data_IF_239600427483
#
_entry.id   IF_239600427483
#
_cell.length_a   1.000
_cell.length_b   1.000
_cell.length_c   1.000
_cell.angle_alpha   90.00
_cell.angle_beta   90.00
_cell.angle_gamma   90.00
#
_symmetry.space_group_name_H-M   'P 1'
#
loop_
_entity.id
_entity.type
_entity.pdbx_description
1 polymer ?
#
# COMPACT_ATOMS: atom_id res chain seq x y z
N UNK A 1 29.32 17.27 -31.65
CA UNK A 1 27.55 17.24 -31.09
C UNK A 1 28.18 17.94 -29.59
N UNK A 2 27.71 19.44 -29.25
CA UNK A 2 27.81 19.54 -28.04
C UNK A 2 27.60 19.65 -27.07
N UNK A 3 28.33 19.49 -25.98
CA UNK A 3 28.63 18.67 -24.32
C UNK A 3 27.47 19.96 -23.53
N UNK A 4 26.51 19.77 -22.96
CA UNK A 4 25.94 20.46 -22.59
C UNK A 4 26.29 21.16 -21.29
N UNK A 5 26.38 22.49 -21.27
CA UNK A 5 26.97 23.27 -19.83
C UNK A 5 26.09 22.90 -18.67
N UNK A 6 26.99 22.32 -17.78
CA UNK A 6 26.28 21.94 -16.44
C UNK A 6 25.71 22.90 -15.86
N UNK A 7 25.29 24.06 -16.17
CA UNK A 7 24.05 24.56 -15.77
C UNK A 7 22.58 24.27 -16.75
N UNK A 8 22.94 23.62 -17.74
CA UNK A 8 21.88 23.35 -17.99
C UNK A 8 21.52 21.56 -18.03
N UNK A 9 22.25 21.06 -16.96
CA UNK A 9 22.48 19.79 -16.41
C UNK A 9 21.80 20.05 -15.08
N UNK A 10 22.38 20.69 -14.28
CA UNK A 10 21.35 21.07 -13.31
C UNK A 10 19.63 21.43 -13.18
N UNK A 11 19.36 22.68 -14.04
CA UNK A 11 18.09 22.85 -14.58
C UNK A 11 17.40 21.78 -14.73
N UNK A 12 17.66 20.86 -15.75
CA UNK A 12 17.15 19.38 -16.36
C UNK A 12 16.69 18.70 -15.07
N UNK A 13 18.04 18.43 -14.23
CA UNK A 13 17.70 17.42 -13.01
C UNK A 13 16.75 17.92 -11.65
N UNK A 14 16.09 19.42 -11.56
CA UNK A 14 15.58 19.94 -10.90
C UNK A 14 14.32 19.90 -11.87
N UNK A 15 14.07 19.83 -12.84
CA UNK A 15 12.58 19.51 -14.10
C UNK A 15 12.33 18.43 -13.79
N UNK A 16 13.18 17.53 -14.07
CA UNK A 16 12.85 16.33 -14.16
C UNK A 16 12.79 15.76 -11.98
N UNK A 17 12.51 16.27 -11.37
CA UNK A 17 12.92 16.10 -9.73
C UNK A 17 13.88 14.57 -9.42
N UNK A 18 15.17 14.45 -10.27
CA UNK A 18 15.82 13.43 -10.11
C UNK A 18 17.18 13.96 -10.32
N UNK A 19 17.70 13.80 -8.66
CA UNK A 19 19.18 14.62 -8.27
C UNK A 19 20.08 14.08 -9.27
N UNK A 20 19.88 12.33 -9.99
CA UNK A 20 20.62 11.79 -10.34
C UNK A 20 20.55 11.85 -12.12
N UNK A 21 19.85 12.58 -12.84
CA UNK A 21 19.34 12.89 -14.09
C UNK A 21 20.89 12.85 -14.55
N UNK A 22 21.10 12.00 -16.17
CA UNK A 22 22.53 12.40 -16.94
C UNK A 22 23.63 11.62 -15.73
N UNK A 23 23.85 11.18 -15.15
CA UNK A 23 24.94 10.33 -14.49
C UNK A 23 25.22 9.21 -15.21
N UNK A 24 26.21 8.39 -15.09
CA UNK A 24 26.80 7.67 -16.10
C UNK A 24 27.29 6.68 -15.03
N UNK A 25 27.71 5.47 -15.32
CA UNK A 25 27.75 4.63 -14.17
C UNK A 25 29.75 5.08 -13.44
N UNK A 26 30.10 6.08 -14.16
CA UNK A 26 31.52 6.40 -13.43
C UNK A 26 31.55 7.72 -13.30
N UNK A 27 30.31 8.43 -13.17
CA UNK A 27 30.03 9.62 -12.08
C UNK A 27 30.13 10.16 -13.29
N UNK A 28 30.00 10.60 -14.97
CA UNK A 28 30.47 11.30 -15.76
C UNK A 28 28.56 11.68 -16.14
N UNK A 29 29.23 12.74 -17.19
CA UNK A 29 27.82 13.00 -17.86
C UNK A 29 27.77 12.73 -19.00
N UNK A 30 26.53 11.49 -19.70
CA UNK A 30 26.21 11.24 -20.95
C UNK A 30 24.94 12.29 -21.63
N UNK A 31 25.26 12.84 -22.87
CA UNK A 31 24.65 13.51 -23.13
C UNK A 31 23.75 12.96 -24.85
N UNK A 32 22.88 12.65 -25.27
CA UNK A 32 21.27 13.53 -25.44
C UNK A 32 20.03 12.64 -25.72
N UNK A 33 19.63 12.77 -24.94
CA UNK A 33 17.66 11.97 -25.26
C UNK A 33 17.64 12.10 -26.81
N UNK A 34 16.91 11.09 -27.74
CA UNK A 34 16.11 11.18 -28.97
C UNK A 34 14.69 11.87 -28.44
N UNK A 35 14.47 12.97 -29.21
CA UNK A 35 13.30 13.85 -28.61
C UNK A 35 12.66 13.35 -29.80
N UNK A 36 11.07 13.69 -29.50
CA UNK A 36 10.01 13.82 -30.88
C UNK A 36 9.11 14.85 -30.72
N UNK A 37 8.77 15.49 -31.48
CA UNK A 37 7.75 16.49 -31.50
C UNK A 37 6.25 16.13 -30.62
N UNK A 38 6.63 17.10 -29.83
CA UNK A 38 5.28 16.85 -28.84
C UNK A 38 3.63 16.91 -29.13
N UNK A 39 2.87 16.15 -29.14
CA UNK A 39 1.49 16.31 -29.81
C UNK A 39 0.78 17.79 -28.79
N UNK A 40 -0.44 18.28 -29.26
CA UNK A 40 -0.88 19.77 -28.91
C UNK A 40 -1.56 19.37 -27.45
N UNK A 41 -1.44 18.09 -27.31
CA UNK A 41 -2.70 17.31 -25.92
C UNK A 41 -1.31 17.33 -24.95
N UNK A 42 -0.12 16.78 -25.31
CA UNK A 42 0.98 16.59 -24.33
C UNK A 42 1.60 18.35 -23.68
N UNK A 43 1.73 18.59 -25.00
CA UNK A 43 1.87 20.60 -24.97
C UNK A 43 1.15 21.31 -23.56
N UNK A 44 -0.22 20.67 -24.00
CA UNK A 44 -1.16 21.45 -22.60
C UNK A 44 -1.62 20.98 -21.96
N UNK A 45 -1.29 19.59 -21.55
CA UNK A 45 -0.77 18.78 -20.19
C UNK A 45 0.51 19.57 -19.62
N UNK A 46 1.89 19.33 -20.10
CA UNK A 46 2.56 20.46 -19.36
C UNK A 46 2.68 21.74 -19.59
N UNK A 47 1.79 22.44 -20.04
CA UNK A 47 1.46 23.96 -19.48
C UNK A 47 0.81 24.13 -18.57
N UNK A 48 -0.35 23.25 -18.11
CA UNK A 48 -1.23 22.98 -16.62
C UNK A 48 -0.30 22.56 -15.47
N UNK A 49 0.55 21.33 -15.64
CA UNK A 49 1.74 20.69 -14.79
C UNK A 49 2.76 21.94 -14.58
N UNK A 50 3.72 22.87 -15.27
CA UNK A 50 4.57 23.89 -15.09
C UNK A 50 3.52 25.00 -14.65
N UNK A 51 2.29 25.54 -14.52
CA UNK A 51 1.71 26.63 -14.08
C UNK A 51 1.73 27.75 -15.32
N UNK A 52 2.22 27.44 -16.30
CA UNK A 52 2.95 28.78 -17.35
C UNK A 52 2.44 28.44 -18.50
N UNK A 53 1.25 29.57 -18.65
CA UNK A 53 0.77 29.42 -20.05
C UNK A 53 1.54 29.75 -20.96
N UNK A 54 3.10 30.51 -20.92
CA UNK A 54 3.56 30.72 -22.35
C UNK A 54 4.73 29.32 -22.64
N UNK A 55 4.54 28.47 -22.16
CA UNK A 55 5.56 27.16 -22.09
C UNK A 55 5.25 26.57 -23.47
N UNK A 56 5.89 26.57 -23.81
CA UNK A 56 6.26 25.85 -25.50
C UNK A 56 5.80 26.49 -26.45
N UNK A 57 5.71 28.00 -26.59
CA UNK A 57 5.44 28.95 -27.56
C UNK A 57 6.28 29.10 -28.25
N UNK A 58 6.43 29.34 -29.71
CA UNK A 58 7.62 29.23 -30.64
C UNK A 58 7.32 30.83 -31.09
N UNK A 59 7.94 31.20 -31.78
CA UNK A 59 8.71 32.37 -32.69
C UNK A 59 6.98 32.91 -33.78
N UNK A 60 6.87 31.89 -34.46
CA UNK A 60 5.48 31.73 -34.89
C UNK A 60 4.16 32.28 -34.42
N UNK A 61 4.25 32.19 -32.87
CA UNK A 61 2.86 32.34 -32.06
C UNK A 61 2.09 30.77 -31.43
N UNK A 62 2.81 29.95 -32.68
CA UNK A 62 2.64 28.07 -32.27
C UNK A 62 2.87 27.79 -31.51
N UNK A 63 2.55 26.49 -31.06
CA UNK A 63 3.15 25.94 -29.74
C UNK A 63 3.67 24.78 -30.84
N UNK A 64 4.97 24.75 -30.17
CA UNK A 64 5.41 23.50 -30.41
C UNK A 64 6.47 23.05 -29.12
N UNK A 65 6.92 21.68 -29.10
CA UNK A 65 7.84 21.10 -28.16
C UNK A 65 7.99 19.62 -28.21
N UNK A 66 9.47 19.29 -27.97
CA UNK A 66 9.97 18.16 -28.02
C UNK A 66 10.16 17.40 -26.37
N UNK A 67 9.48 15.56 -26.58
CA UNK A 67 9.75 15.03 -25.48
C UNK A 67 10.37 13.83 -25.89
N UNK A 68 11.29 13.47 -24.52
CA UNK A 68 12.01 12.28 -25.10
C UNK A 68 11.21 10.58 -25.39
N UNK A 69 12.01 9.89 -26.45
CA UNK A 69 11.62 8.76 -27.17
C UNK A 69 10.49 7.65 -25.83
N UNK A 70 10.48 7.85 -24.93
CA UNK A 70 10.82 6.78 -23.99
C UNK A 70 9.60 5.96 -23.79
N UNK A 71 8.21 6.81 -23.82
CA UNK A 71 6.58 6.59 -23.61
C UNK A 71 5.92 6.18 -24.95
N UNK A 72 6.66 5.19 -25.32
CA UNK A 72 5.62 4.40 -26.34
C UNK A 72 6.13 3.13 -27.21
N UNK A 73 5.46 2.42 -25.76
CA UNK A 73 5.39 1.11 -26.09
C UNK A 73 4.03 0.44 -25.47
N UNK A 74 3.01 0.85 -26.18
CA UNK A 74 1.46 -0.33 -25.42
C UNK A 74 1.59 -1.53 -25.62
N UNK A 75 2.21 -2.49 -24.65
CA UNK A 75 1.69 -3.68 -24.26
C UNK A 75 0.37 -4.25 -24.35
N UNK A 76 -0.57 -4.64 -24.82
CA UNK A 76 -1.95 -5.00 -24.91
C UNK A 76 -1.78 -6.04 -23.73
N UNK A 77 -2.70 -5.58 -22.75
CA UNK A 77 -2.93 -6.14 -21.50
C UNK A 77 -4.13 -7.00 -22.64
N UNK A 78 -4.50 -8.50 -22.01
CA UNK A 78 -5.57 -9.50 -22.29
C UNK A 78 -6.90 -8.67 -21.87
N UNK A 79 -7.73 -7.73 -22.88
CA UNK A 79 -8.98 -7.33 -22.73
C UNK A 79 -10.23 -8.37 -22.39
N UNK A 80 -10.20 -9.02 -20.74
CA UNK A 80 -11.14 -10.39 -20.48
C UNK A 80 -12.36 -9.38 -20.07
N UNK A 81 -13.00 -9.07 -20.76
CA UNK A 81 -14.63 -8.81 -20.30
C UNK A 81 -15.41 -9.20 -19.60
N UNK A 82 -15.05 -9.43 -18.44
CA UNK A 82 -16.11 -9.52 -17.25
C UNK A 82 -17.14 -9.24 -17.18
N UNK A 83 -18.08 -9.57 -17.40
CA UNK A 83 -19.35 -9.79 -17.82
C UNK A 83 -20.34 -9.76 -16.23
N UNK A 84 -20.93 -8.65 -16.06
CA UNK A 84 -21.87 -8.67 -15.15
C UNK A 84 -22.49 -9.63 -14.98
N UNK A 85 -22.56 -9.90 -13.70
CA UNK A 85 -23.22 -11.31 -13.56
C UNK A 85 -22.35 -12.05 -12.22
N UNK A 86 -21.01 -11.97 -12.06
CA UNK A 86 -20.23 -13.31 -11.53
C UNK A 86 -20.36 -12.55 -9.50
N UNK A 87 -20.81 -13.96 -9.13
CA UNK A 87 -21.05 -13.89 -7.88
C UNK A 87 -19.69 -13.34 -7.25
N UNK A 88 -20.40 -12.54 -6.47
CA UNK A 88 -19.69 -11.88 -5.32
C UNK A 88 -18.49 -12.50 -4.35
N UNK A 89 -17.12 -12.91 -4.49
CA UNK A 89 -16.10 -13.69 -3.91
C UNK A 89 -16.30 -14.00 -2.30
N UNK A 90 -16.67 -14.99 -1.70
CA UNK A 90 -16.48 -15.06 -0.43
C UNK A 90 -15.56 -15.22 -0.26
N UNK A 91 -14.30 -15.38 1.22
CA UNK A 91 -13.10 -14.93 1.88
C UNK A 91 -12.39 -15.71 1.32
N UNK A 92 -12.49 -16.45 0.73
CA UNK A 92 -11.30 -17.65 -0.15
C UNK A 92 -11.37 -17.08 -1.50
N UNK A 93 -12.13 -16.53 -2.36
CA UNK A 93 -12.45 -15.29 -3.35
C UNK A 93 -11.46 -13.91 -2.88
N UNK A 94 -11.75 -13.18 -1.87
CA UNK A 94 -10.87 -12.35 -1.59
C UNK A 94 -9.51 -12.60 -0.99
N UNK A 95 -9.05 -13.58 -0.48
CA UNK A 95 -7.50 -14.21 -0.47
C UNK A 95 -6.86 -14.62 -1.25
N UNK A 96 -7.74 -15.05 -2.33
CA UNK A 96 -7.01 -15.60 -3.67
C UNK A 96 -7.07 -14.14 -4.29
N UNK A 97 -7.57 -13.40 -3.89
CA UNK A 97 -7.20 -12.05 -5.54
C UNK A 97 -6.24 -11.26 -4.74
N UNK A 98 -6.08 -11.16 -3.27
CA UNK A 98 -5.34 -10.81 -2.83
C UNK A 98 -3.99 -11.40 -2.95
N UNK A 99 -3.94 -12.83 -2.92
CA UNK A 99 -2.58 -13.30 -3.53
C UNK A 99 -2.31 -13.45 -4.40
N UNK A 100 -3.35 -13.04 -5.51
CA UNK A 100 -2.49 -13.29 -7.49
C UNK A 100 -2.14 -11.42 -7.46
N UNK A 101 -2.24 -10.72 -6.68
CA UNK A 101 -1.94 -9.57 -6.65
C UNK A 101 -0.18 -9.42 -5.83
N UNK A 102 -0.14 -10.15 -4.86
CA UNK A 102 1.27 -10.08 -4.46
C UNK A 102 1.68 -11.37 -5.17
N UNK A 103 1.34 -12.35 -5.69
CA UNK A 103 2.26 -12.96 -6.91
C UNK A 103 2.53 -12.19 -7.53
N UNK A 104 1.75 -11.06 -8.75
CA UNK A 104 2.16 -10.20 -9.50
C UNK A 104 3.15 -8.98 -9.49
N UNK A 105 3.43 -8.53 -8.20
CA UNK A 105 4.19 -7.45 -7.29
C UNK A 105 5.77 -8.52 -7.32
N UNK A 106 5.68 -9.59 -6.33
CA UNK A 106 6.39 -10.63 -6.44
C UNK A 106 7.23 -11.07 -8.06
N UNK A 107 6.57 -11.56 -9.36
CA UNK A 107 6.83 -11.52 -10.46
C UNK A 107 7.02 -9.80 -11.05
N UNK A 108 7.07 -9.44 -10.76
CA UNK A 108 7.65 -8.02 -11.15
C UNK A 108 8.78 -7.01 -10.57
N UNK A 109 9.07 -7.41 -9.08
CA UNK A 109 10.09 -6.77 -8.33
C UNK A 109 10.93 -6.12 -8.74
N UNK A 110 11.47 -6.48 -9.43
CA UNK A 110 12.56 -5.84 -10.56
C UNK A 110 12.51 -4.72 -10.96
N UNK A 111 11.26 -4.86 -12.24
CA UNK A 111 10.57 -4.06 -12.31
C UNK A 111 10.32 -2.78 -11.47
N UNK A 112 9.71 -2.53 -10.43
CA UNK A 112 8.93 -2.09 -9.78
C UNK A 112 10.40 -1.26 -8.84
N UNK A 113 10.91 -2.13 -8.36
CA UNK A 113 12.35 -1.67 -7.53
C UNK A 113 13.69 -1.85 -8.51
N UNK A 114 13.71 -0.79 -9.52
CA UNK A 114 14.81 -0.65 -10.59
C UNK A 114 16.20 -0.70 -9.37
N UNK A 115 15.90 -0.03 -8.08
CA UNK A 115 17.36 0.40 -7.18
C UNK A 115 17.29 -0.88 -6.48
N UNK A 116 17.07 -1.59 -6.43
CA UNK A 116 17.25 -2.80 -5.51
C UNK A 116 15.88 -3.46 -5.01
N UNK A 117 15.20 -5.07 -5.52
CA UNK A 117 14.51 -5.60 -4.46
C UNK A 117 14.59 -5.36 -3.12
N UNK A 118 13.58 -5.21 -2.20
CA UNK A 118 13.49 -4.96 -0.70
C UNK A 118 14.26 -6.54 -0.02
N UNK A 119 14.98 -7.20 0.74
CA UNK A 119 15.01 -8.21 1.22
C UNK A 119 13.87 -8.73 1.77
N UNK A 120 13.44 -8.42 2.35
CA UNK A 120 12.34 -8.43 3.40
C UNK A 120 10.87 -9.11 2.40
N UNK A 121 9.97 -9.67 2.23
CA UNK A 121 9.03 -10.20 1.39
C UNK A 121 7.81 -8.86 1.87
N UNK A 122 7.60 -8.79 3.13
CA UNK A 122 6.71 -7.83 3.96
C UNK A 122 7.28 -6.54 3.49
N UNK A 123 8.38 -5.79 3.04
CA UNK A 123 8.39 -4.44 2.59
C UNK A 123 7.71 -4.46 1.26
N UNK A 124 7.86 -5.64 0.12
CA UNK A 124 6.78 -5.70 -1.43
C UNK A 124 5.51 -5.67 -1.43
N UNK A 125 5.39 -5.78 0.19
CA UNK A 125 3.55 -5.57 0.20
C UNK A 125 2.71 -4.29 0.60
N UNK A 126 3.55 -2.59 -0.35
CA UNK A 126 3.25 -2.04 0.09
C UNK A 126 2.07 -1.54 -0.69
N UNK A 127 1.00 -0.65 -0.20
CA UNK A 127 -0.69 -0.65 -0.80
C UNK A 127 0.21 0.34 -1.94
N UNK A 128 0.99 1.51 -2.07
CA UNK A 128 0.60 2.32 -2.85
C UNK A 128 1.72 1.97 -4.43
N UNK A 129 2.82 0.92 -4.12
CA UNK A 129 2.90 0.01 -5.19
C UNK A 129 2.01 -0.52 -6.36
N UNK A 130 1.54 -1.20 -4.90
CA UNK A 130 0.20 -2.01 -5.63
C UNK A 130 -1.00 -1.26 -6.06
N UNK A 131 -1.27 -0.09 -5.86
CA UNK A 131 -2.24 0.66 -6.49
C UNK A 131 -1.50 0.99 -7.81
N UNK A 132 -0.25 1.77 -7.97
CA UNK A 132 0.45 2.25 -9.16
C UNK A 132 0.90 0.68 -10.40
N UNK A 133 0.74 -0.33 -9.67
CA UNK A 133 0.95 -1.56 -10.51
C UNK A 133 -0.82 -1.75 -11.31
N UNK A 134 -1.65 -1.55 -10.62
CA UNK A 134 -3.07 -1.69 -11.00
C UNK A 134 -3.81 0.09 -11.70
N UNK A 135 -2.56 0.61 -12.40
CA UNK A 135 -2.97 2.14 -12.68
C UNK A 135 -3.74 3.16 -11.96
N UNK A 136 -3.23 2.82 -10.73
CA UNK A 136 -4.33 4.06 -9.99
C UNK A 136 -3.29 4.84 -9.42
N UNK A 137 -3.26 6.03 -9.36
CA UNK A 137 -2.27 7.42 -8.82
C UNK A 137 -3.02 6.89 -7.24
N UNK A 138 -1.41 7.45 -6.37
CA UNK A 138 -1.64 7.63 -4.67
C UNK A 138 -0.75 8.51 -4.01
N UNK A 139 -1.60 9.34 -3.38
CA UNK A 139 -1.34 10.54 -2.33
C UNK A 139 -1.62 10.62 -1.05
N UNK A 140 -0.54 11.31 -0.65
CA UNK A 140 -0.77 11.62 0.93
C UNK A 140 -1.28 13.37 1.18
N UNK A 141 -2.36 13.38 1.65
CA UNK A 141 -2.46 14.80 1.79
C UNK A 141 -2.64 15.10 3.23
N UNK A 142 -2.72 16.34 3.41
CA UNK A 142 -2.39 16.70 4.74
C UNK A 142 -3.64 16.86 5.53
N UNK A 143 -4.86 16.82 4.71
CA UNK A 143 -6.16 16.58 5.63
C UNK A 143 -7.26 16.24 4.41
N UNK A 144 -8.14 15.16 4.18
CA UNK A 144 -9.14 14.92 3.55
C UNK A 144 -10.52 15.52 3.55
N UNK A 145 -10.37 16.40 4.59
CA UNK A 145 -11.64 17.24 5.29
C UNK A 145 -12.02 16.46 6.44
N UNK A 146 -13.09 17.32 6.43
CA UNK A 146 -13.89 16.91 7.93
C UNK A 146 -15.39 16.51 7.69
N UNK A 147 -15.96 15.55 7.86
CA UNK A 147 -17.25 14.88 7.92
C UNK A 147 -18.31 15.21 9.21
N UNK A 148 -19.33 15.47 9.44
CA UNK A 148 -20.26 15.93 10.50
C UNK A 148 -21.38 14.33 10.12
N UNK A 149 -21.31 13.98 11.16
CA UNK A 149 -22.48 12.24 10.94
C UNK A 149 -22.94 12.82 12.41
N UNK A 150 -24.15 12.84 12.51
CA UNK A 150 -24.83 13.13 14.06
C UNK A 150 -24.19 14.06 15.21
N UNK A 151 -23.79 14.82 14.70
CA UNK A 151 -23.13 15.84 15.75
C UNK A 151 -21.61 15.71 15.86
N UNK A 152 -21.16 14.77 15.86
CA UNK A 152 -19.86 14.33 15.76
C UNK A 152 -18.72 14.51 14.32
N UNK A 153 -17.86 15.15 14.79
CA UNK A 153 -17.28 15.60 13.65
C UNK A 153 -16.10 14.15 13.27
N UNK A 154 -15.48 13.76 12.10
CA UNK A 154 -15.10 12.98 11.81
C UNK A 154 -13.84 13.56 10.33
N UNK A 155 -12.52 13.22 10.63
CA UNK A 155 -11.51 13.23 9.84
C UNK A 155 -11.75 12.03 8.28
N UNK A 156 -11.86 12.33 7.62
CA UNK A 156 -11.48 11.20 6.65
C UNK A 156 -10.13 10.71 6.47
N UNK A 157 -10.40 9.64 6.16
CA UNK A 157 -9.03 8.97 6.84
C UNK A 157 -8.70 8.39 4.73
N UNK A 158 -9.24 7.82 4.37
CA UNK A 158 -9.38 7.49 2.70
C UNK A 158 -10.02 7.94 1.69
N UNK A 159 -9.65 8.26 0.56
CA UNK A 159 -11.03 8.33 -0.65
C UNK A 159 -10.00 7.34 -1.98
N UNK A 160 -10.92 6.86 -2.37
CA UNK A 160 -10.80 6.52 -3.63
C UNK A 160 -11.62 7.05 -5.20
N UNK A 161 -11.31 7.60 -5.92
CA UNK A 161 -11.74 8.05 -6.84
C UNK A 161 -11.82 7.05 -8.47
N UNK A 162 -12.44 6.39 -8.48
CA UNK A 162 -12.14 5.52 -9.85
C UNK A 162 -12.19 6.14 -11.37
N UNK A 163 -12.62 7.29 -11.05
CA UNK A 163 -13.12 8.30 -12.41
C UNK A 163 -11.67 8.44 -13.20
N UNK A 164 -11.20 8.96 -11.82
CA UNK A 164 -9.54 9.73 -11.85
C UNK A 164 -8.51 8.83 -11.49
N UNK A 165 -8.81 7.58 -11.60
CA UNK A 165 -7.99 6.57 -10.89
C UNK A 165 -7.19 6.79 -10.11
N UNK A 166 -7.55 7.31 -8.83
CA UNK A 166 -6.95 7.96 -7.58
C UNK A 166 -6.79 7.72 -6.75
N UNK A 167 -6.08 7.51 -5.41
CA UNK A 167 -6.48 7.23 -4.00
C UNK A 167 -5.41 8.48 -3.13
N UNK A 168 -6.39 8.96 -2.27
CA UNK A 168 -5.80 9.94 -1.64
C UNK A 168 -5.80 9.64 0.07
N UNK A 169 -4.79 9.72 0.57
CA UNK A 169 -4.58 8.86 2.32
C UNK A 169 -4.68 10.60 2.94
N UNK A 170 -5.33 10.44 4.04
CA UNK A 170 -4.47 11.42 5.22
C UNK A 170 -3.35 11.73 5.80
N UNK A 171 -2.70 12.53 6.06
CA UNK A 171 -1.00 12.32 6.96
C UNK A 171 -1.28 12.75 7.99
N UNK A 172 -2.46 13.17 8.81
CA UNK A 172 -3.02 13.06 10.12
C UNK A 172 -3.05 11.73 11.17
N UNK A 173 -3.38 10.34 10.16
CA UNK A 173 -3.74 8.87 10.85
C UNK A 173 -2.14 8.20 11.06
N UNK A 174 -1.94 8.11 12.01
CA UNK A 174 -0.45 7.34 12.41
C UNK A 174 -0.54 5.95 10.61
N UNK A 175 1.08 5.88 10.78
CA UNK A 175 1.48 5.01 10.05
C UNK A 175 0.71 3.76 9.51
N UNK A 176 0.45 2.93 10.56
CA UNK A 176 -0.02 1.25 10.22
C UNK A 176 -1.34 1.53 10.01
N UNK A 177 -1.78 2.62 10.52
CA UNK A 177 -3.18 3.26 10.13
C UNK A 177 -2.82 3.39 8.35
N UNK A 178 -2.63 4.38 8.31
CA UNK A 178 -2.49 5.14 7.12
C UNK A 178 -2.06 3.74 6.15
N UNK A 179 -1.40 2.97 6.33
CA UNK A 179 -0.69 1.75 5.43
C UNK A 179 -2.38 0.78 5.60
N UNK A 180 -2.87 0.76 6.44
CA UNK A 180 -4.21 0.12 6.35
C UNK A 180 -4.92 0.46 5.44
N UNK A 181 -5.42 1.39 6.20
CA UNK A 181 -6.48 2.33 5.09
C UNK A 181 -6.11 2.55 3.70
N UNK A 182 -5.08 2.51 2.99
CA UNK A 182 -4.08 2.41 1.73
C UNK A 182 -4.99 1.05 0.77
N UNK A 183 -4.56 -0.02 2.28
CA UNK A 183 -4.47 -1.33 1.81
C UNK A 183 -6.15 -1.73 1.33
N UNK A 184 -6.76 -1.17 2.25
CA UNK A 184 -8.58 -0.88 1.87
C UNK A 184 -8.83 -0.66 0.81
N UNK A 185 -8.61 0.50 0.63
CA UNK A 185 -8.62 1.28 -0.76
C UNK A 185 -8.50 0.65 -1.66
N UNK A 186 -7.39 0.22 -1.77
CA UNK A 186 -6.50 -0.96 -2.66
C UNK A 186 -7.76 -1.95 -2.86
N UNK A 187 -8.33 -2.33 -2.12
CA UNK A 187 -9.04 -3.31 -2.17
C UNK A 187 -10.55 -2.66 -2.66
N UNK A 188 -11.12 -1.79 -2.42
CA UNK A 188 -11.92 -1.63 -3.53
C UNK A 188 -11.57 -1.39 -4.99
N UNK A 189 -10.15 -0.94 -5.05
CA UNK A 189 -9.72 -1.16 -6.58
C UNK A 189 -10.03 -2.56 -6.86
N UNK A 190 -9.23 -3.71 -6.60
CA UNK A 190 -9.51 -4.41 -6.90
C UNK A 190 -10.68 -5.63 -6.79
N UNK A 191 -11.70 -5.21 -5.80
CA UNK A 191 -12.70 -5.96 -5.85
C UNK A 191 -14.23 -5.15 -6.22
N UNK A 192 -14.16 -4.49 -6.46
CA UNK A 192 -15.50 -3.44 -6.18
C UNK A 192 -15.33 -2.70 -7.61
N UNK A 193 -15.85 -2.76 -8.81
CA UNK A 193 -16.32 -2.45 -9.81
C UNK A 193 -16.95 -1.28 -10.00
N UNK A 194 -18.23 -1.43 -9.20
CA UNK A 194 -19.56 -0.88 -8.98
C UNK A 194 -19.30 0.62 -8.02
N UNK A 195 -18.07 0.85 -7.35
CA UNK A 195 -17.88 1.90 -6.44
C UNK A 195 -17.35 2.94 -7.04
N UNK A 196 -18.24 4.25 -7.56
CA UNK A 196 -17.39 5.25 -8.44
C UNK A 196 -16.88 5.95 -7.83
N UNK A 197 -17.01 6.21 -6.06
CA UNK A 197 -16.54 7.39 -5.19
C UNK A 197 -16.92 6.72 -3.68
N UNK A 198 -15.11 6.10 -2.80
CA UNK A 198 -15.91 5.95 -1.77
C UNK A 198 -14.70 6.45 -1.10
N UNK A 199 -15.24 6.37 0.71
CA UNK A 199 -14.32 7.92 1.46
C UNK A 199 -14.95 6.92 2.99
N UNK A 200 -13.32 6.52 3.13
CA UNK A 200 -13.49 5.98 4.23
C UNK A 200 -13.77 6.78 5.69
N UNK A 201 -14.85 5.98 6.27
CA UNK A 201 -15.26 6.37 8.01
C UNK A 201 -14.92 6.04 8.90
N UNK A 202 -14.02 6.69 10.01
CA UNK A 202 -13.45 5.79 11.00
C UNK A 202 -14.40 5.47 11.97
N UNK A 203 -14.11 4.29 12.11
CA UNK A 203 -15.38 2.94 13.24
C UNK A 203 -15.56 3.34 14.41
N UNK A 204 -16.39 4.41 14.29
CA UNK A 204 -17.10 4.51 15.83
C UNK A 204 -18.45 3.96 16.04
N UNK A 205 -18.68 3.53 15.15
CA UNK A 205 -20.04 2.43 15.69
C UNK A 205 -21.38 2.98 15.32
N UNK A 206 -21.34 4.43 15.04
CA UNK A 206 -22.95 5.29 15.48
C UNK A 206 -23.82 5.13 13.68
N UNK A 207 -22.70 4.23 12.66
CA UNK A 207 -23.25 4.43 11.80
C UNK A 207 -23.52 2.68 10.82
N UNK A 208 -24.18 1.65 11.95
CA UNK A 208 -24.82 0.56 11.22
C UNK A 208 -24.94 1.01 9.64
N UNK A 209 -24.30 0.62 8.87
CA UNK A 209 -24.61 0.96 7.41
C UNK A 209 -24.91 -0.53 7.04
N UNK A 210 -26.20 -0.66 7.33
CA UNK A 210 -26.78 -2.07 7.27
C UNK A 210 -26.97 -2.19 5.39
N UNK A 211 -27.13 -3.75 5.36
CA UNK A 211 -27.37 -4.14 3.96
C UNK A 211 -25.88 -4.34 3.05
N UNK A 212 -26.21 -3.97 1.88
CA UNK A 212 -25.00 -4.47 1.28
C UNK A 212 -23.72 -3.27 1.25
N UNK A 213 -23.52 -2.35 1.90
CA UNK A 213 -22.97 -1.59 2.22
C UNK A 213 -21.53 -1.91 3.14
N UNK A 214 -22.07 -1.61 4.51
CA UNK A 214 -21.50 -2.80 4.78
C UNK A 214 -20.73 -3.99 5.03
N UNK A 215 -21.10 -4.93 4.06
CA UNK A 215 -20.65 -6.34 3.31
C UNK A 215 -19.31 -5.53 2.93
N UNK A 216 -19.72 -4.56 1.81
CA UNK A 216 -18.51 -4.24 1.18
C UNK A 216 -16.90 -3.98 1.53
N UNK A 217 -17.70 -2.82 2.57
CA UNK A 217 -16.16 -2.59 3.54
C UNK A 217 -15.74 -3.82 4.54
N UNK A 218 -16.22 -4.77 5.06
CA UNK A 218 -15.98 -6.03 5.22
C UNK A 218 -14.64 -6.75 4.47
N UNK A 219 -15.38 -6.58 3.07
CA UNK A 219 -14.74 -7.42 2.16
C UNK A 219 -13.20 -6.42 2.08
N UNK A 220 -13.42 -5.62 1.96
CA UNK A 220 -12.01 -4.59 1.79
C UNK A 220 -11.26 -4.48 3.09
N UNK A 221 -11.82 -4.42 4.08
CA UNK A 221 -11.04 -4.71 5.76
C UNK A 221 -10.38 -6.47 5.33
N UNK A 222 -10.63 -7.31 4.89
CA UNK A 222 -10.70 -8.44 5.04
C UNK A 222 -9.58 -8.75 3.55
N UNK A 223 -9.40 -7.72 2.74
CA UNK A 223 -8.58 -7.97 1.65
C UNK A 223 -7.36 -7.26 2.22
N UNK A 224 -7.58 -5.72 2.61
CA UNK A 224 -6.32 -5.67 3.19
C UNK A 224 -5.39 -6.34 4.09
N UNK A 225 -6.05 -7.41 5.26
CA UNK A 225 -5.39 -7.89 6.14
C UNK A 225 -5.25 -9.04 5.37
N UNK A 226 -5.65 -9.64 4.72
CA UNK A 226 -4.65 -10.84 3.50
C UNK A 226 -3.66 -10.13 2.82
N UNK A 227 -3.75 -9.09 2.22
CA UNK A 227 -2.74 -8.33 1.30
C UNK A 227 -1.58 -8.10 1.73
N UNK A 228 -1.67 -7.08 3.31
CA UNK A 228 -0.71 -6.82 4.52
C UNK A 228 -0.43 -8.03 5.05
N UNK A 229 -0.78 -8.71 5.52
CA UNK A 229 -0.20 -10.05 6.37
C UNK A 229 -1.05 -11.30 6.18
N UNK A 230 -0.20 -11.97 4.61
CA UNK A 230 -0.23 -13.38 4.05
C UNK A 230 0.05 -14.05 4.52
N UNK A 231 -0.46 -15.65 4.73
CA UNK A 231 -0.77 -16.38 5.55
C UNK A 231 0.60 -17.01 5.35
N UNK A 232 1.30 -17.46 4.56
CA UNK A 232 2.71 -18.08 4.35
C UNK A 232 4.02 -17.42 5.35
N UNK A 233 3.71 -15.74 5.51
CA UNK A 233 5.09 -15.03 6.16
C UNK A 233 4.63 -14.64 7.16
N UNK A 234 2.85 -14.79 7.73
CA UNK A 234 3.05 -14.40 9.17
C UNK A 234 2.93 -15.83 10.02
N UNK A 235 2.82 -17.20 9.04
CA UNK A 235 3.09 -18.70 9.75
C UNK A 235 4.78 -18.36 9.93
N UNK A 236 5.46 -18.55 9.06
CA UNK A 236 7.14 -18.44 9.00
C UNK A 236 7.80 -17.45 10.09
N UNK A 237 6.67 -16.02 10.28
CA UNK A 237 7.59 -15.51 11.21
C UNK A 237 7.43 -15.59 12.71
N UNK A 238 5.85 -16.20 13.48
CA UNK A 238 5.07 -16.92 13.81
C UNK A 238 6.31 -17.81 14.48
N UNK A 239 6.43 -19.34 13.39
CA UNK A 239 7.30 -20.24 13.68
C UNK A 239 8.77 -19.99 14.60
N UNK A 240 9.03 -19.08 13.87
CA UNK A 240 10.38 -18.12 13.84
C UNK A 240 10.53 -17.63 15.01
N UNK A 241 9.40 -17.05 15.41
CA UNK A 241 9.64 -16.35 17.29
C UNK A 241 9.15 -17.60 18.25
N UNK A 242 8.23 -18.06 17.91
CA UNK A 242 7.56 -18.43 18.71
C UNK A 242 7.71 -19.86 18.65
N UNK A 243 8.17 -20.74 17.94
CA UNK A 243 9.03 -22.21 18.20
C UNK A 243 7.85 -22.80 18.09
N UNK A 244 6.66 -22.58 17.38
CA UNK A 244 6.03 -23.08 17.15
C UNK A 244 4.63 -23.31 16.01
N UNK A 245 4.11 -24.05 15.86
CA UNK A 245 2.76 -24.03 14.84
C UNK A 245 1.90 -23.25 15.08
N UNK A 246 1.72 -23.80 16.50
CA UNK A 246 -0.03 -23.46 17.42
C UNK A 246 0.81 -22.74 18.71
N UNK A 247 0.23 -22.10 19.14
CA UNK A 247 0.68 -21.36 20.23
C UNK A 247 -0.06 -22.02 21.60
N UNK A 248 0.41 -23.16 22.51
CA UNK A 248 -0.51 -23.27 23.84
C UNK A 248 0.11 -22.69 24.74
N UNK A 249 -0.36 -21.98 25.60
CA UNK A 249 -0.71 -21.34 26.91
C UNK A 249 -0.28 -22.30 28.00
N UNK A 250 1.41 -22.58 28.62
CA UNK A 250 1.43 -23.52 29.61
C UNK A 250 2.08 -22.90 30.49
N UNK A 251 2.99 -23.72 31.29
CA UNK A 251 3.99 -23.34 32.53
C UNK A 251 5.29 -22.94 31.52
N UNK A 252 5.40 -23.77 30.51
CA UNK A 252 6.95 -23.51 30.10
C UNK A 252 6.78 -22.60 28.61
N UNK A 253 5.08 -22.23 28.21
CA UNK A 253 5.30 -21.33 27.28
C UNK A 253 5.23 -19.87 28.11
N UNK A 254 4.35 -19.86 29.35
CA UNK A 254 4.76 -18.39 30.15
C UNK A 254 6.01 -18.15 30.90
N UNK A 255 6.60 -19.51 31.04
CA UNK A 255 7.62 -18.73 31.46
C UNK A 255 8.71 -18.31 30.09
N UNK A 256 8.74 -18.57 28.78
CA UNK A 256 9.40 -17.99 28.56
C UNK A 256 9.12 -16.99 27.26
N UNK A 257 7.54 -16.74 27.83
CA UNK A 257 6.80 -15.68 27.00
C UNK A 257 7.33 -14.00 27.91
N UNK A 258 7.16 -14.72 29.69
CA UNK A 258 7.16 -13.58 31.02
C UNK A 258 8.23 -13.98 31.80
N UNK A 259 9.42 -13.82 31.74
CA UNK A 259 10.18 -14.75 32.95
C UNK A 259 9.91 -13.98 34.41
N UNK A 260 9.59 -12.07 33.85
CA UNK A 260 9.32 -12.08 35.32
C UNK A 260 8.02 -11.87 36.16
N UNK A 261 7.20 -12.50 35.25
CA UNK A 261 5.47 -12.96 35.60
C UNK A 261 4.69 -11.30 35.73
N UNK A 262 5.43 -10.13 35.27
CA UNK A 262 5.03 -8.71 34.88
C UNK A 262 3.67 -9.08 33.89
N UNK A 263 3.31 -9.60 33.25
CA UNK A 263 2.06 -9.90 32.45
C UNK A 263 0.64 -10.71 33.25
N UNK A 264 1.17 -10.96 34.20
CA UNK A 264 0.22 -11.66 35.04
C UNK A 264 -0.27 -13.25 33.96
N UNK A 265 0.50 -13.66 33.26
CA UNK A 265 -0.30 -14.33 32.92
C UNK A 265 -0.28 -16.23 33.41
N UNK A 266 0.01 -16.00 35.10
CA UNK A 266 0.05 -17.22 35.77
C UNK A 266 -1.44 -17.05 36.68
N UNK A 267 -2.04 -15.41 36.59
CA UNK A 267 -3.37 -15.23 37.36
C UNK A 267 -4.46 -15.64 37.01
N UNK A 268 -4.71 -16.43 35.87
CA UNK A 268 -6.21 -16.66 35.56
C UNK A 268 -6.20 -16.93 34.00
N UNK A 269 -7.36 -18.04 33.49
CA UNK A 269 -7.75 -18.25 32.31
C UNK A 269 -7.79 -17.08 31.09
N UNK A 270 -6.53 -16.82 30.40
CA UNK A 270 -6.49 -15.56 29.03
C UNK A 270 -7.92 -15.75 28.35
N UNK A 271 -8.40 -15.06 27.67
CA UNK A 271 -8.90 -15.33 26.32
C UNK A 271 -8.29 -15.14 25.40
N UNK A 272 -8.36 -16.16 24.18
CA UNK A 272 -7.78 -16.10 22.81
C UNK A 272 -7.25 -14.64 22.03
N UNK A 273 -8.21 -13.97 22.67
CA UNK A 273 -8.01 -11.91 22.32
C UNK A 273 -6.89 -11.76 23.26
N UNK A 274 -6.80 -11.94 24.44
CA UNK A 274 -5.67 -11.42 24.87
C UNK A 274 -4.89 -12.05 24.69
N UNK A 275 -4.22 -13.69 24.68
CA UNK A 275 -3.28 -13.82 24.18
C UNK A 275 -2.86 -13.41 23.30
N UNK A 276 -3.62 -13.16 21.90
CA UNK A 276 -3.21 -12.90 20.42
C UNK A 276 -2.87 -11.51 20.74
N UNK A 277 -3.13 -10.59 21.55
CA UNK A 277 -2.62 -9.24 21.74
C UNK A 277 -1.44 -9.87 22.26
N UNK A 278 -1.14 -10.33 23.42
CA UNK A 278 0.29 -10.65 23.67
C UNK A 278 1.44 -11.32 22.68
N UNK A 279 1.27 -12.11 22.30
CA UNK A 279 1.86 -12.27 21.27
C UNK A 279 2.06 -11.56 19.79
N UNK A 280 1.13 -10.61 19.80
CA UNK A 280 1.53 -9.81 18.40
C UNK A 280 2.33 -8.82 18.84
N UNK A 281 2.12 -8.33 20.21
CA UNK A 281 3.24 -7.17 20.62
C UNK A 281 4.34 -7.80 21.34
N UNK A 282 4.31 -9.15 21.32
CA UNK A 282 5.60 -9.59 22.08
C UNK A 282 6.74 -8.84 21.30
N UNK A 283 7.79 -8.95 22.33
CA UNK A 283 9.42 -8.41 21.70
C UNK A 283 10.26 -9.46 22.56
N UNK A 284 10.08 -10.17 22.92
CA UNK A 284 10.83 -11.41 23.03
C UNK A 284 10.04 -12.97 23.39
N UNK A 285 10.57 -14.06 23.32
CA UNK A 285 9.98 -15.19 23.96
C UNK A 285 11.46 -15.55 24.12
N UNK A 286 11.78 -16.62 24.75
CA UNK A 286 12.82 -17.63 25.41
C UNK A 286 13.79 -17.21 25.51
N UNK A 287 14.29 -16.05 26.15
CA UNK A 287 15.70 -14.83 26.11
C UNK A 287 15.88 -14.41 25.10
N UNK A 288 15.12 -14.78 23.84
CA UNK A 288 15.21 -13.96 22.08
C UNK A 288 14.61 -13.12 22.13
N UNK A 289 15.27 -11.53 21.74
CA UNK A 289 14.80 -10.51 21.41
C UNK A 289 14.60 -10.38 19.94
N UNK A 290 13.27 -9.88 19.80
CA UNK A 290 12.53 -9.43 18.06
C UNK A 290 12.19 -8.58 18.53
N UNK A 291 11.81 -7.90 16.79
CA UNK A 291 10.79 -6.91 16.72
C UNK A 291 9.02 -7.25 16.65
N UNK A 292 8.27 -6.89 17.48
CA UNK A 292 6.85 -7.81 17.58
C UNK A 292 6.48 -8.20 16.10
N UNK A 293 5.87 -8.63 16.18
CA UNK A 293 5.19 -9.67 14.76
C UNK A 293 4.03 -7.81 13.92
N UNK A 294 3.53 -6.87 15.03
CA UNK A 294 2.85 -6.37 14.48
C UNK A 294 3.99 -5.12 13.89
N UNK A 295 4.75 -4.81 14.52
CA UNK A 295 6.07 -3.95 13.84
C UNK A 295 6.66 -4.79 12.76
N UNK A 296 6.83 -5.82 12.44
CA UNK A 296 7.92 -6.20 11.50
C UNK A 296 6.32 -6.34 10.38
N UNK A 297 5.28 -6.09 10.50
CA UNK A 297 4.26 -6.48 9.13
C UNK A 297 3.50 -5.10 9.09
N UNK A 298 4.17 -3.92 10.18
CA UNK A 298 3.80 -2.47 9.61
C UNK A 298 2.02 -2.31 9.49
N UNK A 299 1.51 -3.32 10.73
CA UNK A 299 0.04 -3.08 11.36
C UNK A 299 -0.27 -2.93 12.62
N UNK A 300 -0.93 -2.74 13.11
CA UNK A 300 -1.80 -2.82 14.70
C UNK A 300 -1.55 -4.00 15.31
N UNK A 301 -1.10 -3.71 16.61
CA UNK A 301 -1.30 -4.79 17.61
C UNK A 301 -2.83 -6.07 17.55
N UNK A 302 -3.98 -4.75 17.34
CA UNK A 302 -5.33 -5.89 17.35
C UNK A 302 -5.64 -6.01 15.84
N UNK A 303 -4.87 -5.77 14.53
CA UNK A 303 -4.92 -6.10 13.62
C UNK A 303 -4.47 -7.26 13.50
N UNK A 304 -3.12 -7.55 14.16
CA UNK A 304 -2.04 -8.82 13.77
C UNK A 304 -2.65 -9.91 14.63
N UNK A 305 -3.00 -9.15 15.86
CA UNK A 305 -4.04 -10.51 17.18
C UNK A 305 -5.34 -11.17 16.46
N UNK A 306 -5.88 -10.13 15.32
CA UNK A 306 -7.19 -11.05 14.75
C UNK A 306 -6.58 -11.67 13.92
N UNK A 307 -5.08 -11.39 13.16
CA UNK A 307 -5.03 -12.53 11.99
C UNK A 307 -4.13 -13.74 12.32
N UNK A 308 -3.63 -13.41 13.69
CA UNK A 308 -3.38 -14.95 14.26
C UNK A 308 -4.66 -15.71 15.07
N UNK A 309 -5.46 -14.98 15.46
CA UNK A 309 -6.94 -16.16 15.43
C UNK A 309 -7.17 -16.67 14.00
N UNK A 310 -7.84 -15.64 13.09
CA UNK A 310 -8.27 -16.58 11.90
C UNK A 310 -7.06 -17.27 11.39
N UNK A 311 -5.55 -17.37 11.55
CA UNK A 311 -5.22 -18.38 10.90
C UNK A 311 -4.86 -19.46 11.89
N UNK A 312 -5.37 -19.62 13.22
CA UNK A 312 -5.71 -20.40 14.20
C UNK A 312 -4.64 -20.80 14.52
N UNK A 313 -3.86 -19.83 15.31
CA UNK A 313 -2.49 -20.22 15.19
C UNK A 313 -2.60 -19.81 17.15
N UNK A 314 -3.64 -20.21 17.58
CA UNK A 314 -3.48 -19.88 18.94
C UNK A 314 -4.30 -20.98 20.01
N UNK A 315 -4.18 -21.60 20.78
CA UNK A 315 -5.18 -22.46 21.89
C UNK A 315 -5.03 -21.59 23.52
N UNK A 316 -6.24 -22.07 23.75
CA UNK A 316 -6.08 -21.33 25.13
C UNK A 316 -6.72 -22.98 25.75
#
# INVERSE_FOLDING_TARGET
MSIPSQKQISENRRLLQNPYAYLDGEGGYDAAPKVVEASAAQIAANRRLLGDQYAFLDDTGGLSGEIPVAASKSAQVPNTKWSAHAKRPGYQGIEQAAKKLQENIWQRRHDLWPDGVPDDPVELLDPAIALNLIEFDFDLEETLGQYSSNGETFEVAGIIDRTDKRVLISRQMPFNTRRFTAAHELAHAVLHEGVRMHRDRPLDGSGQESGARGKIEKEADKFATFFLMPENLVRARFRQFFLSDKFALNEATIFALDPSGSLGLQDGKKTLRQLSRILAKSESFNGRHFRSLADQFHVSVETMAIRLEELGLLEV
#
